data_IF_549986625600
#
_entry.id   IF_549986625600
#
_cell.length_a   1.000
_cell.length_b   1.000
_cell.length_c   1.000
_cell.angle_alpha   90.00
_cell.angle_beta   90.00
_cell.angle_gamma   90.00
#
_symmetry.space_group_name_H-M   'P 1'
#
loop_
_entity.id
_entity.type
_entity.pdbx_description
1 polymer ?
#
# COMPACT_ATOMS: atom_id res chain seq x y z
N UNK A 1 6.91 -9.09 11.85
CA UNK A 1 5.97 -9.31 10.93
C UNK A 1 5.35 -10.50 10.45
N UNK A 2 6.36 -11.43 9.90
CA UNK A 2 5.91 -12.77 9.80
C UNK A 2 5.72 -13.35 10.55
N UNK A 3 5.68 -13.55 12.02
CA UNK A 3 5.44 -14.03 13.07
C UNK A 3 4.04 -14.16 13.68
N UNK A 4 3.80 -12.78 13.37
CA UNK A 4 2.28 -11.93 13.81
C UNK A 4 1.42 -12.74 12.52
N UNK A 5 1.59 -12.11 11.68
CA UNK A 5 0.46 -13.10 10.71
C UNK A 5 1.09 -14.82 10.38
N UNK A 6 1.43 -15.36 11.02
CA UNK A 6 1.66 -16.98 11.24
C UNK A 6 0.32 -16.97 12.10
N UNK A 7 1.01 -16.56 13.22
CA UNK A 7 0.21 -16.53 14.97
C UNK A 7 -1.93 -16.14 14.09
N UNK A 8 -1.90 -15.39 13.16
CA UNK A 8 -3.19 -14.83 13.06
C UNK A 8 -3.51 -15.89 11.98
N UNK A 9 -3.06 -16.41 11.16
CA UNK A 9 -3.44 -17.30 10.14
C UNK A 9 -3.24 -19.05 11.24
N UNK A 10 -3.02 -19.18 12.65
CA UNK A 10 -3.46 -20.60 13.15
C UNK A 10 -4.51 -20.22 13.56
N UNK A 11 -5.03 -18.61 14.06
CA UNK A 11 -6.24 -18.50 14.55
C UNK A 11 -7.22 -19.72 14.45
N UNK A 12 -8.03 -19.91 13.35
CA UNK A 12 -8.75 -20.24 12.49
C UNK A 12 -8.67 -21.74 12.90
N UNK A 13 -7.55 -22.24 13.09
CA UNK A 13 -7.19 -24.31 13.00
C UNK A 13 -7.70 -24.68 15.02
N UNK A 14 -7.22 -23.39 15.59
CA UNK A 14 -7.51 -23.01 16.86
C UNK A 14 -8.84 -23.17 17.38
N UNK A 15 -9.27 -22.15 16.50
CA UNK A 15 -11.39 -22.20 16.62
C UNK A 15 -11.75 -23.25 16.26
N UNK A 16 -11.43 -23.97 15.29
CA UNK A 16 -11.79 -25.32 14.73
C UNK A 16 -11.94 -26.36 15.90
N UNK A 17 -10.65 -26.79 16.59
CA UNK A 17 -10.78 -27.66 17.26
C UNK A 17 -11.23 -26.88 18.71
N UNK A 18 -11.65 -26.04 19.00
CA UNK A 18 -12.12 -25.62 20.21
C UNK A 18 -13.24 -25.76 20.31
N UNK A 19 -14.39 -26.07 18.43
CA UNK A 19 -15.58 -26.28 18.35
C UNK A 19 -15.57 -27.71 18.38
N UNK A 20 -15.10 -28.55 17.75
CA UNK A 20 -15.25 -29.43 17.88
C UNK A 20 -14.78 -30.43 18.71
N UNK A 21 -13.94 -29.99 19.73
CA UNK A 21 -14.27 -30.46 21.07
C UNK A 21 -15.35 -30.50 21.82
N UNK A 22 -15.83 -29.17 22.14
CA UNK A 22 -16.97 -28.76 22.77
C UNK A 22 -18.32 -29.41 22.33
N UNK A 23 -18.34 -29.49 20.82
CA UNK A 23 -19.94 -29.63 20.30
C UNK A 23 -19.77 -31.65 20.83
N UNK A 24 -18.49 -31.98 20.42
CA UNK A 24 -18.47 -33.35 20.68
C UNK A 24 -18.36 -34.13 22.00
N UNK A 25 -17.97 -33.36 22.44
CA UNK A 25 -17.60 -33.95 24.28
C UNK A 25 -18.71 -33.26 25.40
N UNK A 26 -19.10 -32.21 25.19
CA UNK A 26 -19.99 -31.54 26.00
C UNK A 26 -19.25 -30.83 27.41
N UNK A 27 -18.22 -30.57 27.45
CA UNK A 27 -17.25 -30.18 28.45
C UNK A 27 -16.85 -28.93 29.01
N UNK A 28 -17.66 -28.50 29.76
CA UNK A 28 -17.51 -26.66 30.18
C UNK A 28 -16.17 -26.91 30.54
N UNK A 29 -15.33 -27.74 31.01
CA UNK A 29 -13.63 -27.63 31.58
C UNK A 29 -12.79 -27.48 29.87
N UNK A 30 -13.66 -28.19 29.31
CA UNK A 30 -12.38 -28.42 27.89
C UNK A 30 -12.60 -27.26 27.16
N UNK A 31 -13.80 -26.38 26.91
CA UNK A 31 -13.95 -25.47 26.33
C UNK A 31 -13.22 -24.03 27.06
N UNK A 32 -12.89 -24.44 28.61
CA UNK A 32 -12.59 -23.66 29.08
C UNK A 32 -11.06 -23.28 29.02
N UNK A 33 -10.35 -24.54 29.14
CA UNK A 33 -9.08 -24.69 28.47
C UNK A 33 -8.68 -24.56 26.57
N UNK A 34 -9.86 -24.49 25.90
CA UNK A 34 -9.48 -23.74 24.44
C UNK A 34 -9.70 -22.41 24.60
N UNK A 35 -10.53 -21.96 25.53
CA UNK A 35 -11.02 -20.48 25.32
C UNK A 35 -9.22 -19.54 25.91
N UNK A 36 -8.76 -20.69 26.69
CA UNK A 36 -7.54 -19.96 27.32
C UNK A 36 -6.14 -20.06 26.35
N UNK A 37 -6.16 -20.70 26.10
CA UNK A 37 -5.45 -21.15 24.69
C UNK A 37 -5.72 -19.99 23.76
N UNK A 38 -6.71 -20.12 22.99
CA UNK A 38 -7.40 -18.31 22.21
C UNK A 38 -7.04 -17.52 22.75
N UNK A 39 -6.92 -17.21 24.25
CA UNK A 39 -6.63 -15.78 24.73
C UNK A 39 -5.38 -15.83 24.76
N UNK A 40 -4.39 -16.88 25.11
CA UNK A 40 -3.12 -16.91 24.74
C UNK A 40 -2.46 -16.44 23.41
N UNK A 41 -3.13 -17.43 22.21
CA UNK A 41 -3.00 -16.83 20.97
C UNK A 41 -3.01 -15.45 20.69
N UNK A 42 -4.07 -15.15 20.80
CA UNK A 42 -4.08 -13.49 20.47
C UNK A 42 -3.23 -13.25 21.32
N UNK A 43 -2.66 -12.71 22.57
CA UNK A 43 -1.87 -12.14 23.71
C UNK A 43 -0.66 -12.25 22.70
N UNK A 44 -0.01 -13.32 22.41
CA UNK A 44 1.18 -13.28 21.92
C UNK A 44 0.92 -13.14 21.01
N UNK A 45 -0.19 -12.78 19.50
CA UNK A 45 0.00 -12.35 18.11
C UNK A 45 -0.01 -10.82 18.93
N UNK A 46 -0.55 -10.30 19.98
CA UNK A 46 -0.79 -8.83 19.69
C UNK A 46 0.37 -8.17 20.46
N UNK A 47 1.25 -9.00 21.17
CA UNK A 47 2.79 -8.98 21.34
C UNK A 47 3.81 -9.12 19.72
N UNK A 48 3.39 -9.79 19.52
CA UNK A 48 4.58 -9.73 17.87
C UNK A 48 4.31 -9.04 17.50
N UNK A 49 2.69 -8.57 17.09
CA UNK A 49 2.32 -7.25 16.56
C UNK A 49 3.03 -6.11 16.84
N UNK A 50 2.75 -5.21 18.13
CA UNK A 50 3.58 -4.48 18.39
C UNK A 50 4.90 -4.49 18.50
N UNK A 51 5.68 -5.51 18.60
CA UNK A 51 7.20 -5.54 18.45
C UNK A 51 7.16 -5.61 16.90
N UNK A 52 6.97 -6.13 16.39
CA UNK A 52 7.20 -6.34 15.13
C UNK A 52 6.77 -4.87 14.16
N UNK A 53 5.60 -4.09 14.40
CA UNK A 53 5.19 -2.87 14.22
C UNK A 53 6.78 -1.51 14.86
N UNK A 54 7.04 -2.15 16.10
CA UNK A 54 8.09 -1.08 17.05
C UNK A 54 9.47 -1.23 15.72
N UNK A 55 9.85 -2.48 15.69
CA UNK A 55 11.06 -2.94 14.87
C UNK A 55 11.24 -2.26 13.40
N UNK A 56 9.86 -2.29 12.88
CA UNK A 56 9.74 -1.91 11.49
C UNK A 56 9.82 -0.33 11.45
N UNK A 57 9.04 0.68 12.54
CA UNK A 57 9.23 1.75 12.80
C UNK A 57 10.40 2.51 12.73
N UNK A 58 11.48 1.60 13.74
CA UNK A 58 13.35 2.11 14.45
C UNK A 58 13.80 1.85 12.31
N UNK A 59 13.37 0.41 11.74
CA UNK A 59 14.42 0.16 10.63
C UNK A 59 14.15 1.86 9.62
N UNK A 60 12.53 1.91 9.75
CA UNK A 60 12.28 2.86 8.96
C UNK A 60 12.70 4.29 8.87
N UNK A 61 13.42 4.83 10.23
CA UNK A 61 13.82 5.64 10.87
C UNK A 61 15.28 5.97 10.71
N UNK A 62 16.08 4.95 10.37
CA UNK A 62 17.10 4.21 10.91
C UNK A 62 17.46 4.46 8.84
N UNK A 63 17.01 3.75 8.26
CA UNK A 63 17.19 4.09 7.01
C UNK A 63 16.93 5.67 6.45
N UNK A 64 16.01 6.17 6.59
CA UNK A 64 15.62 7.65 6.57
C UNK A 64 16.66 8.87 7.12
N UNK A 65 17.38 8.03 8.02
CA UNK A 65 18.74 9.10 8.31
C UNK A 65 19.81 8.49 7.96
N UNK A 66 20.35 7.45 7.48
CA UNK A 66 21.04 6.81 6.53
C UNK A 66 21.43 7.88 5.24
N UNK A 67 20.10 7.74 4.77
CA UNK A 67 19.65 8.25 2.94
C UNK A 67 19.91 9.86 3.20
N UNK A 68 19.49 10.37 4.19
CA UNK A 68 19.58 11.59 4.24
C UNK A 68 21.07 12.29 4.52
N UNK A 69 21.81 11.45 5.65
CA UNK A 69 23.08 11.64 5.67
C UNK A 69 24.02 11.64 4.57
N UNK A 70 24.03 10.67 3.99
CA UNK A 70 24.44 9.93 2.99
C UNK A 70 24.21 11.47 1.62
N UNK A 71 22.79 11.53 1.38
CA UNK A 71 22.87 13.24 0.75
C UNK A 71 23.95 14.22 0.88
N UNK A 72 23.70 14.61 2.42
CA UNK A 72 24.19 15.48 3.09
C UNK A 72 25.07 15.75 2.70
N UNK A 73 25.89 14.34 2.91
CA UNK A 73 27.49 14.46 2.75
C UNK A 73 28.30 14.37 1.57
N UNK A 74 27.12 14.05 0.42
CA UNK A 74 27.34 14.04 -0.97
C UNK A 74 27.68 15.62 -1.41
N UNK A 75 26.12 16.28 -0.83
CA UNK A 75 26.22 17.71 -1.17
C UNK A 75 27.81 18.60 -0.78
N UNK A 76 27.68 18.43 0.22
CA UNK A 76 29.17 19.11 0.98
C UNK A 76 30.47 18.32 0.48
N UNK A 77 30.77 17.52 -0.38
CA UNK A 77 31.74 16.46 -1.04
C UNK A 77 32.55 17.61 -1.30
N UNK A 78 34.08 18.11 -0.99
CA UNK A 78 34.69 19.21 -1.91
C UNK A 78 35.02 19.16 -3.61
N UNK A 79 34.92 17.93 -3.78
CA UNK A 79 34.80 17.61 -5.38
C UNK A 79 33.68 18.03 -6.18
N UNK A 80 32.71 18.73 -5.65
CA UNK A 80 31.16 18.57 -5.95
C UNK A 80 30.82 17.39 -6.57
N UNK A 81 29.06 18.34 -7.01
CA UNK A 81 28.60 16.95 -7.69
C UNK A 81 28.63 17.10 -9.09
N UNK A 82 28.41 15.78 -9.98
CA UNK A 82 28.99 15.89 -11.12
C UNK A 82 27.51 16.23 -12.00
N UNK A 83 27.33 16.83 -13.08
CA UNK A 83 26.28 16.88 -13.59
C UNK A 83 25.41 18.53 -13.27
N UNK A 84 24.75 18.58 -13.79
CA UNK A 84 24.28 20.19 -13.80
C UNK A 84 23.76 21.09 -12.61
N UNK A 85 24.16 21.75 -12.48
CA UNK A 85 23.85 22.69 -11.14
C UNK A 85 22.52 22.52 -10.87
N UNK A 86 22.44 22.08 -9.44
CA UNK A 86 20.71 21.87 -8.87
C UNK A 86 20.51 23.29 -7.86
N UNK A 87 19.53 23.96 -8.15
CA UNK A 87 18.73 24.65 -7.12
C UNK A 87 19.23 24.11 -6.10
N UNK A 88 19.25 24.92 -4.71
CA UNK A 88 19.25 24.54 -3.30
C UNK A 88 17.31 24.37 -3.02
N UNK A 89 16.28 24.67 -3.73
CA UNK A 89 15.20 24.10 -3.34
C UNK A 89 15.34 22.43 -4.12
N UNK A 90 16.05 22.67 -4.73
CA UNK A 90 15.56 20.68 -5.50
C UNK A 90 16.47 19.91 -4.62
N UNK A 91 17.71 20.54 -4.02
CA UNK A 91 18.89 19.70 -2.97
C UNK A 91 17.78 19.46 -1.52
N UNK A 92 17.10 20.57 -1.36
CA UNK A 92 15.94 20.46 -0.34
C UNK A 92 15.16 19.31 -0.87
N UNK A 93 14.24 19.65 -1.74
CA UNK A 93 13.63 18.63 -1.94
C UNK A 93 13.94 17.23 -1.74
N UNK A 94 15.44 16.93 -2.30
CA UNK A 94 15.96 15.26 -2.97
C UNK A 94 16.08 15.24 -0.85
N UNK A 95 17.02 15.72 0.11
CA UNK A 95 17.02 15.91 1.15
C UNK A 95 15.86 15.16 1.54
N UNK A 96 14.59 16.07 1.77
CA UNK A 96 13.19 15.25 2.61
C UNK A 96 12.61 14.72 1.99
N UNK A 97 11.95 14.83 0.61
CA UNK A 97 11.28 14.19 0.19
C UNK A 97 11.53 13.17 -0.43
N UNK A 98 12.46 12.49 -1.36
CA UNK A 98 12.88 11.70 -1.94
C UNK A 98 13.28 10.75 -1.09
N UNK A 99 13.94 11.46 0.14
CA UNK A 99 14.51 10.39 0.88
C UNK A 99 13.58 10.00 1.89
N UNK A 100 12.30 10.51 2.35
CA UNK A 100 11.13 10.09 2.96
C UNK A 100 10.19 8.65 2.00
N UNK A 101 10.67 8.94 0.39
CA UNK A 101 10.08 7.89 -0.48
C UNK A 101 10.73 6.91 -0.16
N UNK A 102 11.70 6.85 0.06
CA UNK A 102 13.18 5.40 0.41
C UNK A 102 12.69 4.85 1.24
N UNK A 103 12.53 5.75 2.69
CA UNK A 103 12.29 5.43 3.69
C UNK A 103 10.99 4.63 3.84
N UNK A 104 9.90 4.80 2.73
CA UNK A 104 8.50 4.42 3.04
C UNK A 104 8.60 3.03 1.74
N UNK A 105 9.24 3.02 1.30
CA UNK A 105 9.66 1.38 0.48
C UNK A 105 9.77 0.69 0.97
N UNK A 106 10.67 0.86 2.14
CA UNK A 106 10.54 -0.60 3.44
C UNK A 106 9.45 -1.01 3.93
N UNK A 107 8.29 -0.13 4.17
CA UNK A 107 6.72 -0.95 4.04
C UNK A 107 6.11 -1.57 2.87
N UNK A 108 6.81 -1.19 1.86
CA UNK A 108 6.02 -1.55 0.67
C UNK A 108 6.91 -3.26 0.31
N UNK A 109 7.97 -3.53 0.81
CA UNK A 109 8.63 -4.53 1.03
C UNK A 109 8.66 -5.85 1.93
N UNK A 110 8.14 -5.03 3.19
CA UNK A 110 7.99 -6.22 4.46
C UNK A 110 6.80 -6.74 4.57
N UNK A 111 5.08 -6.03 4.19
CA UNK A 111 4.27 -6.46 4.13
C UNK A 111 3.82 -7.50 3.73
N UNK A 112 4.09 -7.32 1.86
CA UNK A 112 4.38 -8.50 1.30
C UNK A 112 4.58 -9.54 1.85
N UNK A 113 6.15 -9.92 1.97
CA UNK A 113 6.78 -10.89 2.37
C UNK A 113 6.00 -11.99 3.51
N UNK A 114 5.74 -11.00 4.37
CA UNK A 114 4.72 -11.52 5.98
C UNK A 114 3.56 -12.03 5.30
N UNK A 115 2.72 -11.03 4.48
CA UNK A 115 1.98 -11.86 3.54
C UNK A 115 1.19 -13.30 2.63
N UNK A 116 2.67 -13.24 1.82
CA UNK A 116 3.13 -14.65 1.26
C UNK A 116 3.54 -15.46 2.07
N UNK A 117 4.46 -15.21 3.13
CA UNK A 117 4.31 -16.43 4.38
C UNK A 117 3.31 -17.12 4.90
N UNK A 118 1.97 -16.06 5.43
CA UNK A 118 1.45 -16.45 5.31
C UNK A 118 0.53 -17.54 4.70
N UNK A 119 -0.03 -16.56 3.23
CA UNK A 119 -0.53 -17.67 2.44
C UNK A 119 0.24 -19.03 2.24
N UNK A 120 1.47 -18.90 2.39
CA UNK A 120 2.00 -20.22 2.00
C UNK A 120 1.83 -21.49 3.11
N UNK A 121 1.73 -20.39 4.62
CA UNK A 121 1.99 -21.30 5.46
C UNK A 121 -0.06 -22.06 5.39
N UNK A 122 -0.67 -21.50 5.71
CA UNK A 122 -2.13 -21.63 5.05
C UNK A 122 -2.13 -22.44 4.17
N UNK A 123 -1.76 -22.57 3.16
CA UNK A 123 -1.71 -23.69 1.76
C UNK A 123 -1.12 -24.77 2.09
N UNK A 124 -0.37 -25.04 3.10
CA UNK A 124 0.74 -26.23 3.76
C UNK A 124 -0.39 -26.89 4.66
N UNK A 125 -0.93 -25.85 5.67
CA UNK A 125 -1.73 -26.59 6.36
C UNK A 125 -2.96 -27.18 5.70
N UNK A 126 -3.74 -26.37 5.04
CA UNK A 126 -5.04 -27.15 4.17
C UNK A 126 -4.09 -28.24 3.53
N UNK A 127 -3.41 -28.27 2.91
CA UNK A 127 -2.96 -29.19 2.19
C UNK A 127 -2.96 -30.78 2.59
N UNK A 128 -2.74 -30.47 4.24
CA UNK A 128 -2.76 -31.84 4.71
C UNK A 128 -3.93 -32.30 5.44
N UNK A 129 -5.19 -31.63 5.10
CA UNK A 129 -6.32 -31.79 5.43
C UNK A 129 -7.45 -31.90 3.72
N UNK A 130 -6.85 -31.44 2.57
CA UNK A 130 -7.32 -31.16 2.02
C UNK A 130 -6.63 -30.67 0.60
N UNK A 131 -5.69 -31.86 -0.23
CA UNK A 131 -4.46 -31.67 -1.13
C UNK A 131 -5.18 -30.14 -2.57
N UNK A 132 -6.56 -31.06 -2.90
CA UNK A 132 -6.89 -29.80 -3.96
C UNK A 132 -6.69 -28.14 -3.45
N UNK A 133 -7.62 -28.30 -1.87
CA UNK A 133 -7.69 -26.64 -1.52
C UNK A 133 -6.71 -25.99 -1.59
N UNK A 134 -5.56 -26.49 -0.76
CA UNK A 134 -4.25 -26.35 -0.47
C UNK A 134 -3.51 -25.90 -1.69
N UNK A 135 -3.95 -26.83 -2.94
CA UNK A 135 -3.55 -26.14 -4.05
C UNK A 135 -3.88 -24.57 -4.79
N UNK A 136 -5.56 -24.99 -4.32
CA UNK A 136 -5.77 -23.88 -4.75
C UNK A 136 -5.74 -22.48 -3.87
N UNK A 137 -5.74 -22.35 -2.54
CA UNK A 137 -5.04 -20.98 -2.25
C UNK A 137 -3.83 -21.08 -2.63
N UNK A 138 -2.85 -21.60 -3.15
CA UNK A 138 -1.54 -21.64 -3.32
C UNK A 138 -1.49 -20.81 -4.83
N UNK A 139 -2.27 -21.62 -5.65
CA UNK A 139 -2.29 -20.83 -6.86
C UNK A 139 -3.21 -19.58 -6.88
N UNK A 140 -3.99 -19.47 -6.03
CA UNK A 140 -5.18 -17.96 -6.61
C UNK A 140 -5.00 -16.96 -5.94
N UNK A 141 -3.80 -16.99 -4.91
CA UNK A 141 -3.00 -15.63 -4.71
C UNK A 141 -2.80 -15.00 -5.73
N UNK A 142 -1.32 -15.75 -6.54
CA UNK A 142 -0.76 -15.02 -7.54
C UNK A 142 -2.11 -14.88 -9.06
N UNK A 143 -3.15 -15.72 -9.06
CA UNK A 143 -3.95 -15.09 -10.11
C UNK A 143 -4.78 -14.02 -9.71
N UNK A 144 -5.06 -13.73 -8.49
CA UNK A 144 -5.57 -12.55 -8.06
C UNK A 144 -4.66 -11.10 -8.37
N UNK A 145 -3.54 -11.40 -7.77
CA UNK A 145 -2.88 -10.28 -8.12
C UNK A 145 -2.48 -10.30 -9.95
N UNK A 146 -2.16 -11.37 -10.94
CA UNK A 146 -2.01 -10.91 -11.89
C UNK A 146 -3.04 -10.26 -12.66
N UNK A 147 -4.41 -10.51 -12.34
CA UNK A 147 -6.04 -9.96 -12.43
C UNK A 147 -5.72 -8.42 -12.25
N UNK A 148 -5.25 -8.33 -10.89
CA UNK A 148 -5.21 -7.10 -10.61
C UNK A 148 -4.24 -5.97 -10.96
N UNK A 149 -3.25 -6.53 -11.26
CA UNK A 149 -2.10 -5.99 -12.26
C UNK A 149 -2.53 -5.75 -13.24
N UNK A 150 -3.05 -6.59 -14.31
CA UNK A 150 -3.65 -6.41 -15.56
C UNK A 150 -4.87 -5.11 -15.72
N UNK A 151 -5.44 -5.18 -14.75
CA UNK A 151 -6.87 -4.50 -14.26
C UNK A 151 -6.20 -3.27 -13.82
N UNK A 152 -4.97 -2.65 -13.60
CA UNK A 152 -4.54 -1.59 -13.00
C UNK A 152 -3.68 -0.73 -14.28
N UNK A 153 -3.61 -1.02 -15.20
CA UNK A 153 -3.06 -0.81 -16.09
C UNK A 153 -3.35 0.55 -17.11
N UNK A 154 -4.94 0.49 -16.80
CA UNK A 154 -5.38 2.03 -17.41
C UNK A 154 -5.49 2.81 -16.68
N UNK A 155 -5.49 2.46 -14.96
CA UNK A 155 -5.42 3.22 -14.23
C UNK A 155 -4.15 4.56 -14.74
N UNK A 156 -2.86 3.46 -14.78
CA UNK A 156 -1.58 4.31 -15.06
C UNK A 156 -1.55 5.33 -15.63
N UNK A 157 -2.27 4.95 -17.14
CA UNK A 157 -2.09 5.73 -18.25
C UNK A 157 -2.98 7.04 -17.56
N UNK A 158 -4.07 7.19 -16.90
CA UNK A 158 -5.00 8.24 -16.92
C UNK A 158 -4.39 8.67 -15.52
N UNK A 159 -3.65 8.24 -14.71
CA UNK A 159 -3.30 8.52 -13.43
C UNK A 159 -2.29 9.64 -14.00
N UNK A 160 -1.43 9.55 -15.10
CA UNK A 160 -0.02 10.41 -16.08
C UNK A 160 -0.60 11.49 -16.41
N UNK A 161 -1.69 11.22 -17.37
CA UNK A 161 -2.29 12.71 -18.06
C UNK A 161 -2.88 13.30 -16.94
N UNK A 162 -3.84 12.78 -15.74
CA UNK A 162 -4.09 13.60 -14.64
C UNK A 162 -3.13 14.49 -13.74
N UNK A 163 -2.00 13.91 -13.67
CA UNK A 163 -0.74 14.77 -13.59
C UNK A 163 0.00 15.63 -14.47
N UNK A 164 -0.19 15.58 -15.81
CA UNK A 164 0.51 16.33 -16.46
C UNK A 164 -0.84 17.55 -16.60
N UNK A 165 -1.98 17.22 -16.68
CA UNK A 165 -2.94 18.51 -16.27
C UNK A 165 -3.19 19.34 -14.93
N UNK A 166 -3.00 18.95 -14.19
CA UNK A 166 -2.58 19.11 -12.93
C UNK A 166 -1.88 20.37 -12.37
N UNK A 167 -0.08 19.55 -13.32
CA UNK A 167 1.05 20.64 -13.20
C UNK A 167 0.84 22.23 -14.17
N UNK A 168 -0.08 21.77 -15.04
CA UNK A 168 0.04 22.65 -16.90
C UNK A 168 -0.99 23.53 -15.47
N UNK A 169 -1.75 23.53 -14.84
CA UNK A 169 -2.92 24.12 -14.28
C UNK A 169 -2.19 25.06 -12.57
N UNK A 170 -1.59 23.99 -12.41
CA UNK A 170 -0.55 24.73 -11.21
C UNK A 170 0.29 25.85 -12.23
N UNK A 171 1.31 25.84 -12.96
CA UNK A 171 2.45 26.45 -13.82
C UNK A 171 1.48 27.71 -13.72
N UNK A 172 0.41 27.54 -14.60
CA UNK A 172 -0.10 28.66 -15.07
C UNK A 172 -1.00 29.50 -13.78
N UNK A 173 -1.09 29.10 -12.80
CA UNK A 173 -1.53 29.69 -11.52
C UNK A 173 -0.37 30.50 -10.94
N UNK A 174 0.74 30.07 -10.99
CA UNK A 174 2.27 30.26 -10.48
C UNK A 174 2.52 31.60 -11.48
N UNK A 175 2.56 31.63 -12.68
CA UNK A 175 3.19 32.48 -13.61
C UNK A 175 1.74 33.85 -13.46
N UNK A 176 0.98 33.12 -12.92
CA UNK A 176 -0.33 34.44 -12.85
C UNK A 176 0.04 35.44 -11.88
N UNK A 177 0.17 34.17 -10.42
CA UNK A 177 0.97 35.60 -9.16
C UNK A 177 1.88 35.71 -9.66
N UNK A 178 2.92 35.33 -9.76
CA UNK A 178 4.07 36.39 -10.42
C UNK A 178 3.60 37.07 -11.71
N UNK A 179 3.11 37.02 -12.47
CA UNK A 179 2.94 38.50 -12.93
C UNK A 179 1.67 39.42 -13.11
N UNK A 180 1.20 39.05 -12.17
CA UNK A 180 0.25 39.45 -11.49
C UNK A 180 -0.05 41.32 -11.88
N UNK A 181 0.91 41.97 -11.09
CA UNK A 181 1.29 43.54 -11.18
C UNK A 181 1.56 43.93 -12.72
N UNK A 182 2.23 42.90 -13.53
CA UNK A 182 2.10 43.00 -15.20
C UNK A 182 0.59 43.70 -15.72
N UNK A 183 0.30 42.08 -15.58
CA UNK A 183 -1.50 41.51 -16.24
C UNK A 183 -2.51 42.82 -16.21
N UNK A 184 -2.14 43.31 -14.51
CA UNK A 184 -3.01 44.60 -13.81
C UNK A 184 -3.05 45.82 -14.58
N UNK A 185 -1.27 46.06 -15.14
CA UNK A 185 -0.75 47.57 -15.65
C UNK A 185 -1.73 47.26 -17.23
N UNK A 186 -2.21 46.00 -18.12
CA UNK A 186 -1.99 45.74 -19.31
C UNK A 186 -3.70 45.28 -19.71
N UNK A 187 -4.02 45.35 -18.36
CA UNK A 187 -5.69 44.99 -18.57
C UNK A 187 -5.93 43.93 -18.60
N UNK A 188 -5.18 42.63 -18.77
CA UNK A 188 -5.02 41.27 -19.63
C UNK A 188 -5.16 40.61 -18.56
N UNK A 189 -5.76 40.89 -17.21
CA UNK A 189 -6.16 39.98 -15.91
C UNK A 189 -7.53 39.09 -16.75
N UNK A 190 -8.58 39.27 -17.27
CA UNK A 190 -9.78 38.72 -17.36
C UNK A 190 -9.52 37.56 -18.33
N UNK A 191 -8.72 37.78 -19.92
CA UNK A 191 -8.06 36.84 -20.85
C UNK A 191 -7.67 35.32 -20.30
N UNK A 192 -6.43 35.79 -19.03
CA UNK A 192 -5.42 35.19 -18.13
C UNK A 192 -6.17 34.22 -17.47
N UNK A 193 -7.18 34.90 -16.44
CA UNK A 193 -8.27 33.98 -15.84
C UNK A 193 -9.08 33.10 -16.25
N UNK A 194 -9.43 33.51 -17.42
CA UNK A 194 -10.18 32.51 -18.35
C UNK A 194 -9.45 31.18 -18.81
N UNK A 195 -7.85 31.72 -19.40
CA UNK A 195 -7.19 30.91 -19.22
C UNK A 195 -7.08 29.79 -18.58
N UNK A 196 -6.98 30.48 -17.50
CA UNK A 196 -6.49 29.12 -16.28
C UNK A 196 -7.73 29.01 -16.08
N UNK A 197 -9.12 28.91 -16.00
CA UNK A 197 -10.44 28.41 -15.38
C UNK A 197 -10.31 27.13 -16.76
N UNK A 198 -10.22 27.17 -17.65
CA UNK A 198 -10.22 26.31 -18.68
C UNK A 198 -8.92 25.31 -18.73
N UNK A 199 -7.68 25.62 -18.13
CA UNK A 199 -6.78 24.65 -17.69
C UNK A 199 -7.22 23.64 -16.25
N UNK A 200 -7.81 24.52 -15.03
CA UNK A 200 -8.50 24.09 -14.19
C UNK A 200 -9.76 22.92 -14.63
N UNK A 201 -10.37 23.36 -15.56
CA UNK A 201 -11.65 22.61 -16.07
C UNK A 201 -11.63 20.95 -16.29
N UNK A 202 -10.18 21.38 -17.05
CA UNK A 202 -9.35 20.34 -18.18
C UNK A 202 -8.74 19.23 -16.76
N UNK A 203 -8.04 19.65 -15.70
CA UNK A 203 -7.50 19.32 -14.62
C UNK A 203 -8.44 18.08 -14.18
N UNK A 204 -9.93 19.27 -13.77
CA UNK A 204 -11.22 18.58 -13.33
C UNK A 204 -11.49 17.31 -13.63
N UNK A 205 -11.38 17.54 -15.20
CA UNK A 205 -12.09 15.97 -15.93
C UNK A 205 -11.68 15.06 -15.87
N UNK A 206 -9.99 15.18 -16.16
CA UNK A 206 -9.11 14.25 -15.99
C UNK A 206 -8.78 13.87 -14.62
N UNK A 207 -9.10 14.36 -13.53
CA UNK A 207 -9.21 13.95 -12.03
C UNK A 207 -10.22 12.86 -11.85
N UNK A 208 -11.47 13.36 -12.32
CA UNK A 208 -12.82 12.61 -12.07
C UNK A 208 -12.80 11.06 -13.29
N UNK A 209 -12.01 11.10 -14.06
CA UNK A 209 -11.52 10.10 -15.18
C UNK A 209 -10.82 9.24 -14.93
N UNK A 210 -9.69 9.83 -14.03
CA UNK A 210 -8.63 8.64 -13.35
C UNK A 210 -9.45 8.26 -11.95
N UNK A 211 -10.24 9.32 -11.30
CA UNK A 211 -10.46 8.47 -10.02
C UNK A 211 -11.70 7.47 -10.39
N UNK A 212 -12.74 7.78 -11.51
CA UNK A 212 -13.68 6.67 -12.01
C UNK A 212 -13.01 5.49 -12.16
N UNK A 213 -11.66 5.38 -12.53
CA UNK A 213 -10.82 4.05 -13.21
C UNK A 213 -10.20 3.49 -12.41
N UNK A 214 -9.82 4.41 -11.06
CA UNK A 214 -9.81 3.69 -9.47
C UNK A 214 -10.71 2.93 -8.74
N UNK A 215 -12.05 3.57 -9.06
CA UNK A 215 -12.89 3.01 -8.71
C UNK A 215 -13.47 1.20 -9.07
N UNK A 216 -13.99 1.65 -10.70
CA UNK A 216 -13.55 0.39 -11.16
C UNK A 216 -12.27 -0.80 -10.62
N UNK A 217 -11.07 -0.23 -11.03
CA UNK A 217 -10.27 -1.28 -10.35
C UNK A 217 -10.16 -1.75 -8.52
N UNK A 218 -10.99 -0.67 -7.58
CA UNK A 218 -11.48 -1.33 -6.30
C UNK A 218 -12.37 -2.12 -6.49
N UNK A 219 -13.32 -1.96 -7.12
CA UNK A 219 -14.61 -2.86 -7.34
C UNK A 219 -14.51 -4.06 -8.11
N UNK A 220 -13.40 -4.10 -9.18
CA UNK A 220 -12.27 -5.31 -9.78
C UNK A 220 -12.06 -6.26 -9.15
N UNK A 221 -11.17 -5.75 -8.09
CA UNK A 221 -10.38 -6.49 -7.36
C UNK A 221 -10.71 -7.26 -6.20
N UNK A 222 -11.77 -6.04 -5.67
CA UNK A 222 -12.97 -6.86 -4.48
C UNK A 222 -13.71 -7.90 -5.13
N UNK A 223 -14.14 -8.02 -6.06
CA UNK A 223 -15.02 -8.74 -7.03
C UNK A 223 -14.45 -10.11 -7.15
N UNK A 224 -12.96 -10.32 -7.91
CA UNK A 224 -12.30 -11.04 -7.69
C UNK A 224 -11.91 -11.80 -6.59
N UNK A 225 -11.43 -11.31 -5.42
CA UNK A 225 -10.89 -11.75 -4.09
C UNK A 225 -12.20 -12.17 -3.30
N UNK A 226 -13.39 -11.82 -3.75
CA UNK A 226 -14.83 -12.43 -3.18
C UNK A 226 -14.79 -13.47 -3.99
N UNK A 227 -15.11 -13.85 -4.77
CA UNK A 227 -15.47 -14.59 -5.77
C UNK A 227 -14.38 -16.12 -5.69
N UNK A 228 -13.14 -15.69 -5.51
CA UNK A 228 -11.94 -16.60 -5.14
C UNK A 228 -12.52 -17.03 -3.70
N UNK A 229 -12.77 -16.31 -2.37
CA UNK A 229 -13.01 -16.65 -1.16
C UNK A 229 -13.89 -17.68 -1.19
N UNK A 230 -15.53 -17.25 -2.12
CA UNK A 230 -16.68 -18.15 -2.47
C UNK A 230 -16.17 -19.70 -3.00
N UNK A 231 -15.39 -19.59 -3.78
CA UNK A 231 -14.93 -20.98 -4.79
C UNK A 231 -14.49 -21.61 -3.95
N UNK A 232 -13.01 -21.23 -3.08
CA UNK A 232 -12.06 -21.70 -2.16
C UNK A 232 -13.15 -22.14 -0.70
N UNK A 233 -14.29 -21.45 -0.44
CA UNK A 233 -15.37 -22.08 0.56
C UNK A 233 -16.06 -23.05 0.26
N UNK A 234 -16.56 -22.89 -0.97
CA UNK A 234 -17.43 -24.15 -1.73
C UNK A 234 -16.80 -25.47 -2.02
N UNK A 235 -15.31 -25.25 -2.63
CA UNK A 235 -14.48 -26.07 -2.38
C UNK A 235 -14.27 -27.00 -1.34
N UNK A 236 -14.57 -26.17 0.21
CA UNK A 236 -14.02 -26.77 1.46
C UNK A 236 -15.00 -27.91 2.32
N UNK A 237 -16.33 -27.37 1.82
CA UNK A 237 -17.84 -28.21 2.31
C UNK A 237 -17.65 -29.08 1.25
#
# INVERSE_FOLDING_TARGET
MVVSFLLNATTPVIVGHAIDEAVEQGSIHRLGLWLAVLVAAFGLNALAAWYGRGLNARAMLVIGHDVRMAITDRIQDPRGMAGKPRSAGELLAIASTDARRVQNAVMMTVFPVAEISAIVYVAIMTSRINLPLGIAILCGGPLVVSGSVRAAQPLRARSGIRQAALAKASAMATDLVHGLRILKGLGAVATVSMRYAQASDTAYERTVDANASQARLNAATEILGSVYVIAVGIGAG
#
